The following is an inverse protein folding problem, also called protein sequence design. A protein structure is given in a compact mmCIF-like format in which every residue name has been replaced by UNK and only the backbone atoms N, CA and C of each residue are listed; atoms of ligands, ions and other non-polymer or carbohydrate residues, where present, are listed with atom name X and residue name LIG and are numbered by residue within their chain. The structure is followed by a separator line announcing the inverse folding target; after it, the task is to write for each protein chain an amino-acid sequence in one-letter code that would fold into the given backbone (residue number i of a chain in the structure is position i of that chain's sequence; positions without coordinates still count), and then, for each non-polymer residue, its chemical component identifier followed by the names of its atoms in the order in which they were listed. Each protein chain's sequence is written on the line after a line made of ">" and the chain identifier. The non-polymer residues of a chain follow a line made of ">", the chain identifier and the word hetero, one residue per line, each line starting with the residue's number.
data_IF_040825923037
#
_entry.id   IF_040825923037
#
_cell.length_a   1.000
_cell.length_b   1.000
_cell.length_c   1.000
_cell.angle_alpha   90.00
_cell.angle_beta   90.00
_cell.angle_gamma   90.00
#
_symmetry.space_group_name_H-M   'P 1'
#
loop_
_entity.id
_entity.type
_entity.pdbx_description
1 polymer ?
#
# COMPACT_ATOMS: atom_id res chain seq x y z
N UNK A 1 -1.19 26.16 0.90
CA UNK A 1 -0.43 24.79 0.72
C UNK A 1 -1.45 23.77 1.87
N UNK A 2 -2.06 23.96 2.70
CA UNK A 2 -3.15 22.70 3.44
C UNK A 2 -4.40 22.75 2.41
N UNK A 3 -4.63 23.43 1.34
CA UNK A 3 -6.10 22.59 0.26
C UNK A 3 -5.18 22.15 -0.53
N UNK A 4 -4.02 22.12 -0.53
CA UNK A 4 -2.85 21.39 -2.26
C UNK A 4 -3.48 21.77 -3.43
N UNK A 5 -4.68 23.08 -3.19
CA UNK A 5 -4.84 23.60 -4.97
C UNK A 5 -5.08 25.29 -4.29
N UNK A 6 -4.86 26.04 -5.26
CA UNK A 6 -5.41 27.39 -4.61
C UNK A 6 -6.97 27.75 -4.24
N UNK A 7 -6.94 28.21 -3.04
CA UNK A 7 -8.15 28.68 -2.54
C UNK A 7 -9.03 29.00 -3.37
N UNK A 8 -10.25 28.36 -3.26
CA UNK A 8 -11.59 29.05 -3.87
C UNK A 8 -12.19 30.38 -3.08
N UNK A 9 -12.67 31.36 -4.12
CA UNK A 9 -13.30 32.52 -3.47
C UNK A 9 -14.34 32.38 -2.03
N UNK A 10 -14.97 31.56 -1.75
CA UNK A 10 -16.08 30.70 -0.97
C UNK A 10 -15.14 30.46 0.25
N UNK A 11 -13.78 29.40 -0.01
CA UNK A 11 -13.23 29.13 1.10
C UNK A 11 -12.24 30.73 1.70
N UNK A 12 -11.76 31.19 0.70
CA UNK A 12 -11.21 33.01 1.26
C UNK A 12 -12.51 33.35 2.18
N UNK A 13 -13.70 33.95 1.11
CA UNK A 13 -14.48 34.56 2.17
C UNK A 13 -14.78 34.16 3.54
N UNK A 14 -15.21 32.90 3.82
CA UNK A 14 -15.09 32.63 5.13
C UNK A 14 -13.81 32.20 6.07
N UNK A 15 -13.07 32.30 5.72
CA UNK A 15 -11.96 32.07 6.70
C UNK A 15 -11.36 33.65 7.04
N UNK A 16 -12.33 34.36 6.00
CA UNK A 16 -11.96 36.35 6.28
C UNK A 16 -13.01 36.65 7.53
N UNK A 17 -14.45 35.64 7.32
CA UNK A 17 -14.94 35.82 8.01
C UNK A 17 -14.56 35.50 9.35
N UNK A 18 -14.25 34.61 9.69
CA UNK A 18 -13.95 33.93 10.62
C UNK A 18 -12.99 34.30 11.32
N UNK A 19 -11.97 35.63 11.12
CA UNK A 19 -11.36 36.51 11.14
C UNK A 19 -11.75 37.90 12.05
N UNK A 20 -12.51 38.33 10.71
CA UNK A 20 -13.30 39.38 11.53
C UNK A 20 -14.70 39.22 12.81
N UNK A 21 -14.71 37.93 12.87
CA UNK A 21 -15.66 37.94 13.96
C UNK A 21 -15.26 37.16 15.18
N UNK A 22 -13.62 36.67 15.17
CA UNK A 22 -12.76 36.85 16.10
C UNK A 22 -12.29 37.99 16.99
N UNK A 23 -11.84 38.70 15.77
CA UNK A 23 -10.31 39.93 16.12
C UNK A 23 -11.32 41.43 16.91
N UNK A 24 -12.54 41.56 17.05
CA UNK A 24 -13.18 42.23 18.22
C UNK A 24 -13.50 41.80 19.52
N UNK A 25 -13.08 40.33 20.05
CA UNK A 25 -13.01 39.86 20.87
C UNK A 25 -11.75 39.33 22.06
N UNK A 26 -10.97 39.28 20.69
CA UNK A 26 -9.55 38.76 20.83
C UNK A 26 -8.49 39.39 20.22
N UNK A 27 -7.08 39.09 20.76
CA UNK A 27 -5.78 39.78 20.19
C UNK A 27 -6.13 39.34 18.46
N UNK A 28 -4.79 40.21 17.80
CA UNK A 28 -4.71 39.82 16.35
C UNK A 28 -4.10 38.10 16.45
N UNK A 29 -3.31 37.91 17.65
CA UNK A 29 -2.63 36.51 17.52
C UNK A 29 -3.86 34.93 17.44
N UNK A 30 -4.87 35.53 18.90
CA UNK A 30 -5.62 34.61 18.98
C UNK A 30 -6.45 34.71 17.54
N UNK A 31 -6.83 36.02 16.56
CA UNK A 31 -7.75 35.62 15.86
C UNK A 31 -7.11 34.44 14.46
N UNK A 32 -5.91 35.59 14.61
CA UNK A 32 -5.09 34.59 13.36
C UNK A 32 -5.11 32.92 14.01
N UNK A 33 -5.00 32.63 15.05
CA UNK A 33 -4.69 31.15 15.92
C UNK A 33 -6.34 30.90 15.23
N UNK A 34 -7.05 31.19 15.72
CA UNK A 34 -8.84 31.06 15.35
C UNK A 34 -8.96 30.54 13.30
N UNK A 35 -8.58 31.65 12.56
CA UNK A 35 -8.28 30.75 11.61
C UNK A 35 -7.85 29.81 10.94
N UNK A 36 -6.28 29.72 11.61
CA UNK A 36 -5.83 28.82 11.34
C UNK A 36 -6.54 27.31 11.86
N UNK A 37 -6.89 27.53 13.19
CA UNK A 37 -8.21 25.82 13.66
C UNK A 37 -8.96 25.99 12.95
N UNK A 38 -9.75 26.99 12.28
CA UNK A 38 -11.05 26.88 11.37
C UNK A 38 -10.42 26.04 10.22
N UNK A 39 -9.27 26.46 9.44
CA UNK A 39 -8.65 26.20 8.45
C UNK A 39 -8.21 24.30 7.81
N UNK A 40 -8.02 23.96 9.35
CA UNK A 40 -7.44 22.91 9.65
C UNK A 40 -8.98 21.62 10.16
N UNK A 41 -9.70 22.20 10.30
CA UNK A 41 -11.00 21.68 10.63
C UNK A 41 -11.74 21.59 9.13
N UNK A 42 -11.78 22.55 8.14
CA UNK A 42 -12.11 22.53 6.81
C UNK A 42 -12.09 20.63 6.10
N UNK A 43 -12.98 20.36 5.65
CA UNK A 43 -13.29 19.12 4.59
C UNK A 43 -11.89 18.96 3.58
N UNK A 44 -11.37 20.63 2.98
CA UNK A 44 -10.40 20.00 2.30
C UNK A 44 -9.28 19.80 2.41
N UNK A 45 -8.85 19.98 4.02
CA UNK A 45 -7.83 19.86 4.71
C UNK A 45 -7.72 18.61 5.24
N UNK A 46 -8.80 18.28 5.87
CA UNK A 46 -8.87 16.59 6.31
C UNK A 46 -9.31 15.60 5.60
N UNK A 47 -9.74 15.86 4.34
CA UNK A 47 -9.99 14.52 3.44
C UNK A 47 -9.10 14.76 2.03
N UNK A 48 -9.04 13.62 1.65
CA UNK A 48 -9.32 13.92 -0.34
C UNK A 48 -10.03 14.30 -1.01
N UNK A 49 -10.76 14.99 -1.27
CA UNK A 49 -11.81 15.15 -2.12
C UNK A 49 -11.75 15.45 -3.19
N UNK A 50 -12.27 14.30 -4.31
CA UNK A 50 -11.64 14.53 -5.58
C UNK A 50 -13.24 14.97 -6.31
N UNK A 51 -13.07 16.31 -6.84
CA UNK A 51 -14.83 16.78 -7.27
C UNK A 51 -14.82 16.17 -8.69
N UNK A 52 -13.85 16.51 -9.18
CA UNK A 52 -13.25 16.09 -10.72
C UNK A 52 -13.64 17.62 -11.57
N UNK A 53 -13.61 17.18 -13.02
CA UNK A 53 -14.11 18.31 -13.88
C UNK A 53 -15.33 17.36 -14.56
N UNK A 54 -15.85 18.08 -15.44
CA UNK A 54 -16.87 17.53 -16.03
C UNK A 54 -16.43 17.05 -17.38
N UNK A 55 -16.58 15.62 -18.03
CA UNK A 55 -15.71 15.76 -19.19
C UNK A 55 -16.85 14.92 -19.76
N UNK A 56 -17.32 15.51 -21.06
CA UNK A 56 -17.95 14.89 -22.33
C UNK A 56 -17.77 13.45 -22.55
N UNK A 57 -16.56 12.59 -22.61
CA UNK A 57 -16.24 11.71 -23.14
C UNK A 57 -16.35 10.73 -22.36
N UNK A 58 -16.70 11.14 -21.01
CA UNK A 58 -16.77 9.95 -19.99
C UNK A 58 -17.66 9.30 -19.78
N UNK A 59 -17.89 8.39 -18.91
CA UNK A 59 -19.41 7.84 -18.53
C UNK A 59 -20.02 8.60 -17.48
N UNK A 60 -21.49 8.43 -17.71
CA UNK A 60 -22.53 8.68 -16.74
C UNK A 60 -22.25 9.27 -15.21
N UNK A 61 -21.77 10.31 -14.31
CA UNK A 61 -21.17 9.53 -12.95
C UNK A 61 -19.42 9.45 -13.08
N UNK A 62 -19.02 9.67 -13.86
CA UNK A 62 -17.23 9.40 -13.76
C UNK A 62 -17.34 11.54 -13.80
N UNK A 63 -16.11 11.67 -13.74
CA UNK A 63 -15.50 12.70 -14.09
C UNK A 63 -13.81 12.86 -14.04
N UNK A 64 -13.41 13.71 -15.04
CA UNK A 64 -11.97 13.86 -15.28
C UNK A 64 -11.31 14.28 -14.11
N UNK A 65 -10.47 13.91 -13.12
CA UNK A 65 -9.81 14.78 -12.11
C UNK A 65 -8.84 15.72 -12.93
N UNK A 66 -8.81 16.80 -11.94
CA UNK A 66 -7.79 18.29 -12.14
C UNK A 66 -6.68 18.04 -11.91
N UNK A 67 -5.78 18.37 -12.48
CA UNK A 67 -4.44 18.70 -12.45
C UNK A 67 -4.03 18.62 -11.00
N UNK A 68 -4.21 19.48 -10.16
CA UNK A 68 -4.47 19.51 -8.79
C UNK A 68 -4.32 18.18 -7.69
N UNK A 69 -5.86 17.67 -8.62
CA UNK A 69 -5.69 16.43 -7.92
C UNK A 69 -5.00 15.10 -8.11
N UNK A 70 -4.69 15.37 -9.21
CA UNK A 70 -3.82 14.56 -9.74
C UNK A 70 -2.13 14.81 -9.28
N UNK A 71 -1.92 15.89 -9.14
CA UNK A 71 -0.82 16.68 -8.31
C UNK A 71 -1.05 15.22 -6.92
N UNK A 72 -1.97 15.70 -6.06
CA UNK A 72 -2.10 15.08 -4.85
C UNK A 72 -2.11 13.79 -4.63
N UNK A 73 -2.33 13.21 -5.53
CA UNK A 73 -2.65 11.69 -5.54
C UNK A 73 -1.30 10.93 -5.67
N UNK A 74 -0.51 11.51 -6.91
CA UNK A 74 0.82 11.14 -7.09
C UNK A 74 1.26 11.36 -5.88
N UNK A 75 1.80 12.79 -5.15
CA UNK A 75 2.49 13.07 -3.91
C UNK A 75 2.47 11.58 -2.57
N UNK A 76 0.58 11.80 -2.37
CA UNK A 76 0.71 10.91 -1.11
C UNK A 76 0.62 9.56 -1.73
N UNK A 77 0.39 8.94 -2.89
CA UNK A 77 0.76 7.11 -3.71
C UNK A 77 2.32 7.09 -3.54
N UNK A 78 3.21 8.52 -3.79
CA UNK A 78 4.51 8.21 -3.81
C UNK A 78 5.59 8.45 -2.69
N UNK A 79 5.16 9.24 -2.27
CA UNK A 79 5.80 10.13 -1.19
C UNK A 79 5.24 9.90 0.04
N UNK A 80 3.79 9.79 0.69
CA UNK A 80 3.21 9.46 1.67
C UNK A 80 3.14 11.21 1.98
N UNK A 81 2.82 12.43 0.93
CA UNK A 81 3.29 13.85 1.93
C UNK A 81 2.20 14.62 0.56
N UNK A 82 2.47 15.92 1.14
CA UNK A 82 1.73 17.35 0.22
C UNK A 82 2.65 17.12 -1.06
N UNK A 83 2.17 17.50 -1.66
CA UNK A 83 2.54 17.94 -3.53
C UNK A 83 3.63 19.28 -3.07
N UNK A 84 5.10 18.84 -4.22
CA UNK A 84 5.86 19.80 -3.90
C UNK A 84 5.85 21.03 -4.59
N UNK A 85 6.34 22.16 -4.53
CA UNK A 85 6.33 23.66 -5.53
C UNK A 85 6.32 23.18 -6.50
N UNK A 86 7.52 22.28 -7.00
CA UNK A 86 6.82 22.20 -8.38
C UNK A 86 5.91 21.03 -8.97
N UNK A 87 5.17 20.09 -8.38
CA UNK A 87 4.07 19.77 -8.75
C UNK A 87 3.18 20.28 -8.62
N UNK A 88 2.99 21.26 -8.14
CA UNK A 88 2.23 22.44 -7.63
C UNK A 88 1.65 23.34 -8.86
N UNK A 89 2.95 23.42 -9.53
CA UNK A 89 3.44 24.41 -10.66
C UNK A 89 2.71 23.61 -11.67
N UNK A 90 3.61 22.41 -11.73
CA UNK A 90 3.06 22.15 -13.05
C UNK A 90 1.31 20.89 -13.51
N UNK A 91 1.23 21.12 -11.85
CA UNK A 91 -0.42 21.37 -11.61
C UNK A 91 -1.22 22.70 -11.95
N UNK A 92 -0.62 23.57 -11.67
CA UNK A 92 -1.22 25.32 -12.11
C UNK A 92 -1.26 25.49 -13.62
N UNK A 93 -0.11 25.04 -14.81
CA UNK A 93 0.38 24.95 -15.96
C UNK A 93 -0.76 24.05 -17.37
N UNK A 94 -1.59 23.24 -16.22
CA UNK A 94 -1.67 22.29 -17.22
C UNK A 94 -1.28 20.98 -17.76
N UNK A 95 -0.15 20.59 -17.15
CA UNK A 95 1.48 19.31 -17.02
C UNK A 95 0.86 18.72 -16.89
N UNK A 96 0.05 18.13 -16.42
CA UNK A 96 -0.54 16.60 -15.82
C UNK A 96 -1.94 16.04 -16.57
N UNK A 97 -2.27 16.86 -17.77
CA UNK A 97 -3.40 16.60 -18.38
C UNK A 97 -3.60 14.99 -19.33
N UNK A 98 -1.95 14.41 -19.49
CA UNK A 98 -1.82 13.07 -20.44
C UNK A 98 -1.17 12.48 -19.65
N UNK A 99 -1.41 11.16 -20.16
CA UNK A 99 -0.65 10.37 -19.73
C UNK A 99 1.32 10.23 -19.04
N UNK A 100 1.83 10.86 -20.21
CA UNK A 100 2.88 11.26 -20.50
C UNK A 100 3.34 11.94 -19.90
N UNK A 101 2.61 13.25 -19.26
CA UNK A 101 2.96 14.30 -18.68
C UNK A 101 2.84 13.63 -16.85
N UNK A 102 2.13 12.80 -16.46
CA UNK A 102 1.59 11.99 -14.94
C UNK A 102 2.65 11.30 -14.96
N UNK A 103 3.00 10.61 -16.16
CA UNK A 103 4.80 9.80 -15.95
C UNK A 103 5.93 10.54 -15.74
N UNK A 104 5.79 11.26 -16.72
CA UNK A 104 7.08 12.04 -16.29
C UNK A 104 7.49 12.87 -14.73
N UNK A 105 5.63 13.37 -14.55
CA UNK A 105 6.23 13.53 -13.17
C UNK A 105 6.48 12.38 -12.12
N UNK A 106 5.42 11.14 -12.02
CA UNK A 106 5.72 10.03 -11.38
C UNK A 106 7.50 9.83 -11.20
N UNK A 107 7.75 9.80 -12.70
CA UNK A 107 9.17 8.99 -12.79
C UNK A 107 10.12 10.12 -11.73
N UNK A 108 10.23 11.82 -11.75
CA UNK A 108 10.56 12.56 -11.22
C UNK A 108 10.65 12.36 -9.30
N UNK A 109 9.19 11.81 -8.82
CA UNK A 109 8.84 11.61 -7.64
C UNK A 109 9.87 10.49 -7.20
N UNK A 110 9.59 9.65 -8.01
CA UNK A 110 10.61 7.55 -7.40
C UNK A 110 11.59 8.40 -7.52
N UNK A 111 12.81 9.33 -8.09
CA UNK A 111 13.64 9.85 -7.94
C UNK A 111 14.27 10.13 -6.90
N UNK A 112 12.80 10.95 -5.98
CA UNK A 112 13.35 11.61 -4.34
C UNK A 112 13.77 10.63 -3.34
N UNK A 113 14.18 10.75 -2.35
CA UNK A 113 14.84 10.09 -1.52
C UNK A 113 13.50 9.50 -0.51
N UNK A 114 12.57 11.02 -0.69
CA UNK A 114 11.27 10.46 0.11
C UNK A 114 10.31 8.76 -0.57
N UNK A 115 10.59 8.73 -1.85
CA UNK A 115 9.75 7.48 -2.36
C UNK A 115 10.30 6.04 -1.66
N UNK A 116 11.53 6.06 -1.27
CA UNK A 116 12.08 4.97 -0.66
C UNK A 116 11.25 4.20 0.61
N UNK A 117 11.16 5.25 1.67
CA UNK A 117 10.10 4.65 2.38
C UNK A 117 8.33 5.17 2.51
N UNK A 118 8.34 5.84 1.68
CA UNK A 118 7.09 5.92 1.38
C UNK A 118 6.54 4.32 0.49
N UNK A 119 6.80 3.90 -0.29
CA UNK A 119 6.64 2.72 -0.69
C UNK A 119 6.74 1.55 -0.01
N UNK A 120 8.01 1.16 0.56
CA UNK A 120 8.55 0.23 1.68
C UNK A 120 6.96 0.23 2.72
N UNK A 121 6.60 1.05 3.03
CA UNK A 121 5.24 1.26 4.26
C UNK A 121 4.37 0.54 3.42
N UNK A 122 3.50 1.46 2.37
CA UNK A 122 2.65 1.02 1.51
C UNK A 122 2.54 -0.54 1.46
N UNK A 123 3.55 -1.11 0.82
CA UNK A 123 3.63 -2.46 0.78
C UNK A 123 3.49 -3.41 2.10
N UNK A 124 4.63 -2.78 3.09
CA UNK A 124 4.07 -3.30 4.45
C UNK A 124 2.43 -3.17 5.02
N UNK A 125 2.19 -2.77 4.40
CA UNK A 125 0.55 -2.07 5.18
C UNK A 125 -0.17 -3.11 4.21
N UNK A 126 -0.04 -3.00 2.67
CA UNK A 126 -0.42 -3.95 1.31
C UNK A 126 -0.32 -5.42 1.91
N UNK A 127 0.68 -5.88 2.69
CA UNK A 127 0.75 -7.25 2.78
C UNK A 127 0.75 -7.72 4.34
N UNK A 128 0.62 -6.60 5.18
CA UNK A 128 0.04 -6.94 6.51
C UNK A 128 1.81 -7.33 7.37
N UNK A 129 3.00 -6.78 7.01
CA UNK A 129 4.07 -6.94 7.51
C UNK A 129 4.21 -5.98 8.72
N UNK A 130 3.16 -5.19 8.89
CA UNK A 130 3.37 -4.33 10.02
C UNK A 130 2.49 -4.78 11.54
N UNK A 131 1.48 -5.62 11.62
CA UNK A 131 1.17 -6.31 12.19
C UNK A 131 2.05 -7.31 13.11
N UNK A 132 3.22 -7.39 12.27
CA UNK A 132 3.99 -8.74 12.89
C UNK A 132 4.45 -8.06 14.28
N UNK A 133 3.84 -8.17 15.90
CA UNK A 133 4.30 -8.45 17.27
C UNK A 133 5.06 -10.05 17.49
N UNK A 134 6.23 -8.94 18.15
CA UNK A 134 7.39 -10.01 19.14
C UNK A 134 6.69 -10.77 20.26
N UNK A 135 5.25 -10.64 20.21
CA UNK A 135 4.75 -10.89 21.12
C UNK A 135 3.50 -11.81 21.08
N UNK A 136 3.14 -12.00 19.98
CA UNK A 136 2.61 -13.24 19.26
C UNK A 136 2.58 -14.77 19.29
N UNK A 137 3.67 -15.04 19.84
CA UNK A 137 4.10 -16.27 20.12
C UNK A 137 4.43 -16.67 21.28
N UNK A 138 4.30 -17.79 21.87
CA UNK A 138 5.03 -18.15 23.74
C UNK A 138 5.72 -18.37 23.32
N UNK A 139 7.04 -17.79 24.78
CA UNK A 139 8.37 -17.73 24.43
C UNK A 139 8.62 -18.80 24.58
N UNK A 140 8.42 -19.98 25.30
CA UNK A 140 8.64 -21.44 25.91
C UNK A 140 8.70 -22.09 24.77
N UNK A 141 7.87 -21.88 23.77
CA UNK A 141 7.62 -22.48 22.78
C UNK A 141 8.33 -22.02 21.89
N UNK A 142 8.69 -20.77 20.89
CA UNK A 142 9.11 -20.08 20.23
C UNK A 142 10.53 -19.18 20.86
N UNK A 143 10.99 -19.72 21.32
CA UNK A 143 12.26 -19.02 22.18
C UNK A 143 13.24 -18.25 21.36
N UNK A 144 13.21 -18.26 19.66
CA UNK A 144 13.84 -17.57 18.88
C UNK A 144 12.84 -16.56 18.41
N UNK A 145 11.34 -16.47 18.52
CA UNK A 145 10.41 -15.25 17.98
C UNK A 145 10.67 -14.32 18.79
N UNK A 146 11.29 -13.33 18.91
CA UNK A 146 11.89 -11.72 19.72
C UNK A 146 11.82 -10.65 18.70
N UNK A 147 12.07 -9.22 19.38
CA UNK A 147 11.51 -8.64 19.14
C UNK A 147 12.98 -7.77 17.91
N UNK A 148 14.50 -8.60 18.36
CA UNK A 148 15.10 -8.78 17.10
C UNK A 148 14.99 -9.50 16.08
N UNK A 149 14.35 -10.62 15.89
CA UNK A 149 14.10 -11.46 14.92
C UNK A 149 12.89 -10.46 13.99
N UNK A 150 11.70 -10.38 15.01
CA UNK A 150 10.67 -9.47 13.93
C UNK A 150 10.97 -8.03 13.41
N UNK A 151 11.61 -7.07 13.96
CA UNK A 151 12.75 -6.08 13.72
C UNK A 151 13.52 -6.79 12.72
N UNK A 152 14.30 -7.67 12.40
CA UNK A 152 15.07 -8.04 11.22
C UNK A 152 14.14 -8.20 9.88
N UNK A 153 12.86 -9.55 10.60
CA UNK A 153 11.64 -9.33 9.27
C UNK A 153 11.51 -8.33 8.86
N UNK A 154 10.84 -7.42 9.42
CA UNK A 154 10.42 -6.06 8.40
C UNK A 154 11.75 -5.42 8.07
N UNK A 155 12.75 -5.40 8.59
CA UNK A 155 13.72 -4.62 7.64
C UNK A 155 14.07 -5.35 6.31
N UNK A 156 14.26 -7.22 6.29
CA UNK A 156 14.39 -7.73 5.01
C UNK A 156 13.03 -7.43 4.36
N UNK A 157 11.75 -7.37 4.62
CA UNK A 157 10.73 -6.73 3.70
C UNK A 157 11.26 -5.61 2.91
N UNK A 158 11.61 -4.85 3.66
CA UNK A 158 11.78 -3.31 3.25
C UNK A 158 12.81 -3.53 2.06
N UNK A 159 13.82 -4.44 2.73
CA UNK A 159 14.90 -4.33 1.92
C UNK A 159 14.67 -4.89 0.15
N UNK A 160 14.08 -5.79 0.14
CA UNK A 160 13.50 -6.91 -0.73
C UNK A 160 13.02 -6.02 -1.37
N UNK A 161 11.39 -5.44 -0.88
CA UNK A 161 10.42 -4.46 -1.77
C UNK A 161 11.63 -3.26 -2.81
N UNK A 162 12.52 -3.03 -1.51
CA UNK A 162 13.76 -1.61 -2.43
C UNK A 162 14.48 -2.00 -3.73
N UNK A 163 14.82 -3.26 -3.54
CA UNK A 163 15.46 -3.62 -4.24
C UNK A 163 14.95 -4.22 -5.33
N UNK A 164 13.86 -4.47 -5.68
CA UNK A 164 12.52 -4.53 -6.86
C UNK A 164 12.01 -3.31 -7.03
N UNK A 165 11.83 -2.98 -6.32
CA UNK A 165 10.97 -1.79 -7.38
C UNK A 165 11.85 -0.14 -7.95
N UNK A 166 13.51 -0.27 -7.33
CA UNK A 166 14.01 0.58 -7.57
C UNK A 166 15.38 -0.19 -8.73
N UNK A 167 14.89 -1.28 -9.00
CA UNK A 167 15.62 -1.85 -9.84
C UNK A 167 15.77 -1.10 -10.91
N UNK A 168 17.37 -1.14 -11.33
CA UNK A 168 17.50 -0.38 -12.97
C UNK A 168 16.88 -1.23 -14.10
N UNK A 169 16.76 -2.39 -14.02
CA UNK A 169 16.71 -2.83 -15.09
C UNK A 169 15.10 -3.48 -14.66
N UNK A 170 14.47 -3.47 -16.27
CA UNK A 170 12.87 -2.98 -16.11
C UNK A 170 12.18 -4.80 -16.02
N UNK A 171 13.45 -5.99 -16.35
CA UNK A 171 12.63 -7.36 -16.39
C UNK A 171 12.98 -7.71 -14.45
N UNK A 172 13.83 -6.74 -13.89
CA UNK A 172 13.94 -6.83 -12.42
C UNK A 172 13.07 -6.15 -11.48
N UNK A 173 12.49 -5.08 -12.34
CA UNK A 173 11.65 -3.69 -11.54
C UNK A 173 10.13 -4.06 -11.75
N UNK A 174 9.77 -4.98 -11.79
CA UNK A 174 8.15 -5.64 -11.79
C UNK A 174 7.33 -6.27 -10.74
N UNK A 175 6.07 -6.19 -11.07
CA UNK A 175 5.10 -7.18 -9.72
C UNK A 175 5.32 -8.93 -10.21
N UNK A 176 6.04 -9.27 -11.28
CA UNK A 176 6.29 -10.72 -11.18
C UNK A 176 7.31 -10.77 -10.29
N UNK A 177 8.39 -9.89 -10.60
CA UNK A 177 9.56 -10.17 -9.92
C UNK A 177 9.22 -9.96 -8.18
N UNK A 178 8.27 -9.27 -8.13
CA UNK A 178 8.19 -8.58 -6.05
C UNK A 178 7.30 -10.00 -5.54
N UNK A 179 6.45 -10.85 -6.51
CA UNK A 179 5.74 -11.80 -6.49
C UNK A 179 6.64 -13.41 -6.89
N UNK A 180 7.63 -13.45 -7.22
CA UNK A 180 8.16 -14.56 -7.41
C UNK A 180 9.76 -14.68 -7.01
N UNK A 181 10.50 -13.68 -6.94
CA UNK A 181 12.08 -13.27 -6.22
C UNK A 181 12.35 -14.00 -4.88
N UNK A 182 13.07 -15.08 -5.17
CA UNK A 182 13.31 -16.47 -4.30
C UNK A 182 14.83 -15.25 -3.30
N UNK A 183 15.41 -14.50 -3.80
CA UNK A 183 16.81 -13.66 -3.59
C UNK A 183 16.14 -12.52 -2.55
N UNK A 184 17.07 -12.88 -1.50
CA UNK A 184 16.73 -11.85 -0.17
C UNK A 184 18.15 -11.12 0.48
N UNK A 185 17.64 -10.28 1.48
CA UNK A 185 19.40 -10.09 2.10
C UNK A 185 18.54 -10.17 3.50
N UNK A 186 19.84 -10.81 4.07
CA UNK A 186 19.79 -11.22 5.47
C UNK A 186 20.58 -11.12 6.14
N UNK A 187 20.35 -10.33 7.95
CA UNK A 187 21.04 -10.45 9.18
C UNK A 187 21.54 -11.97 9.25
N UNK A 188 22.52 -11.78 10.74
CA UNK A 188 22.84 -12.85 11.55
C UNK A 188 21.40 -13.47 12.49
N UNK A 189 20.07 -12.36 12.25
CA UNK A 189 18.99 -12.84 13.29
C UNK A 189 18.12 -14.03 12.12
N UNK A 190 17.94 -13.38 11.43
CA UNK A 190 17.59 -13.84 9.85
C UNK A 190 17.97 -15.56 9.32
N UNK A 191 19.48 -15.24 9.21
CA UNK A 191 20.09 -16.30 8.80
C UNK A 191 20.23 -17.39 9.89
N UNK A 192 19.74 -17.64 11.28
CA UNK A 192 19.68 -18.21 12.51
C UNK A 192 18.16 -18.90 11.89
N UNK A 193 17.17 -18.18 11.54
CA UNK A 193 16.00 -18.29 11.72
C UNK A 193 16.04 -19.12 10.50
N UNK A 194 16.27 -18.82 9.19
CA UNK A 194 16.14 -19.46 7.70
C UNK A 194 17.14 -20.44 8.15
N UNK A 195 17.64 -20.99 9.02
CA UNK A 195 18.59 -22.10 8.66
C UNK A 195 19.70 -22.03 8.19
N UNK A 196 20.47 -20.94 7.72
CA UNK A 196 21.35 -20.86 7.13
C UNK A 196 22.94 -21.27 7.61
N UNK A 197 23.75 -22.04 6.72
CA UNK A 197 25.36 -22.26 7.28
C UNK A 197 26.16 -21.23 7.73
N UNK A 198 26.95 -20.98 8.98
CA UNK A 198 27.83 -20.35 8.87
C UNK A 198 28.39 -19.34 7.56
N UNK A 199 28.69 -20.18 6.45
CA UNK A 199 29.59 -19.15 5.75
C UNK A 199 28.21 -18.06 5.20
N UNK A 200 26.75 -18.69 5.56
CA UNK A 200 25.65 -17.43 5.04
C UNK A 200 25.28 -16.71 6.19
N UNK A 201 25.68 -16.46 7.10
CA UNK A 201 25.93 -15.91 8.37
C UNK A 201 26.70 -14.65 8.33
N UNK A 202 26.11 -13.42 8.30
CA UNK A 202 26.84 -12.36 8.07
C UNK A 202 27.24 -11.56 9.77
N UNK A 203 28.17 -11.03 9.88
CA UNK A 203 28.84 -9.94 10.71
C UNK A 203 27.66 -9.07 11.46
N UNK A 204 27.59 -8.45 13.00
CA UNK A 204 26.41 -7.54 13.36
C UNK A 204 26.64 -7.19 12.87
N UNK A 205 25.44 -6.03 12.30
CA UNK A 205 24.80 -5.26 11.72
C UNK A 205 24.91 -5.24 10.01
N UNK A 206 25.60 -6.27 9.63
CA UNK A 206 26.10 -6.55 8.01
C UNK A 206 24.67 -7.25 7.39
N UNK A 207 24.27 -7.30 6.27
CA UNK A 207 23.41 -7.82 5.60
C UNK A 207 23.88 -8.56 3.91
N UNK A 208 23.82 -9.92 3.93
CA UNK A 208 24.20 -10.49 2.04
C UNK A 208 22.73 -11.14 1.81
N UNK A 209 23.32 -10.84 0.51
CA UNK A 209 22.42 -11.35 -0.27
C UNK A 209 22.26 -13.29 -0.14
N UNK A 210 21.26 -13.52 -0.20
CA UNK A 210 21.32 -14.48 -0.54
C UNK A 210 19.94 -15.33 -1.02
N UNK A 211 20.23 -16.72 -1.74
CA UNK A 211 18.76 -17.21 -2.69
C UNK A 211 18.04 -18.47 -1.29
N UNK A 212 16.93 -17.87 -1.07
CA UNK A 212 16.00 -18.72 -0.22
C UNK A 212 15.45 -19.89 -0.95
N UNK A 213 15.02 -21.13 -0.25
CA UNK A 213 14.13 -21.78 -1.13
C UNK A 213 13.01 -20.67 -1.74
N UNK A 214 12.06 -20.85 -2.72
CA UNK A 214 10.57 -20.42 -3.31
C UNK A 214 9.43 -20.82 -2.36
N UNK A 215 9.53 -22.08 -1.08
CA UNK A 215 8.57 -22.04 -0.04
C UNK A 215 9.01 -21.26 1.14
N UNK A 216 10.30 -20.83 1.42
CA UNK A 216 10.10 -20.00 2.29
C UNK A 216 10.27 -18.26 2.18
N UNK A 217 10.40 -17.71 0.71
CA UNK A 217 9.95 -16.58 0.08
C UNK A 217 8.91 -16.15 -0.60
N UNK A 218 7.43 -17.21 -0.19
CA UNK A 218 6.45 -16.75 -0.91
C UNK A 218 5.78 -15.79 0.41
N UNK A 219 6.04 -14.77 -0.12
CA UNK A 219 5.62 -13.72 1.01
C UNK A 219 4.21 -13.05 0.57
N UNK A 220 3.49 -13.64 -0.57
CA UNK A 220 2.09 -13.10 -1.12
C UNK A 220 2.05 -14.24 -1.92
N UNK A 221 1.48 -15.35 -1.91
CA UNK A 221 1.18 -16.51 -2.06
C UNK A 221 0.19 -17.35 -1.82
N UNK A 222 -1.38 -17.20 -1.99
CA UNK A 222 -2.13 -18.12 -2.14
C UNK A 222 -3.14 -18.06 -0.72
N UNK A 223 -4.45 -17.33 -1.24
CA UNK A 223 -5.55 -18.09 -0.31
C UNK A 223 -6.71 -19.25 -0.29
N UNK A 224 -5.77 -20.39 -0.04
CA UNK A 224 -6.76 -21.47 -0.11
C UNK A 224 -6.24 -22.37 1.58
N UNK A 225 -6.36 -22.59 2.53
CA UNK A 225 -6.27 -23.30 3.73
C UNK A 225 -7.21 -23.75 4.00
N UNK A 226 -7.82 -25.00 2.68
CA UNK A 226 -8.60 -26.03 2.50
C UNK A 226 -8.37 -27.11 1.95
N UNK A 227 -7.24 -27.75 2.08
CA UNK A 227 -6.71 -29.32 2.00
C UNK A 227 -5.34 -29.55 2.01
N UNK A 228 -4.66 -28.81 2.86
CA UNK A 228 -3.13 -29.28 3.34
C UNK A 228 -3.39 -30.86 4.37
N UNK A 229 -4.02 -32.03 3.93
CA UNK A 229 -4.05 -32.69 4.52
C UNK A 229 -3.46 -32.78 6.14
N UNK A 230 -3.97 -32.75 7.25
CA UNK A 230 -3.71 -32.91 8.98
C UNK A 230 -4.22 -34.53 8.99
N UNK A 231 -3.59 -35.40 8.19
CA UNK A 231 -4.08 -37.07 8.51
C UNK A 231 -3.22 -38.05 9.03
N UNK A 232 -2.87 -37.45 10.05
CA UNK A 232 -2.21 -38.78 11.57
C UNK A 232 -1.62 -39.57 10.61
N UNK A 233 -0.03 -39.43 10.79
CA UNK A 233 0.66 -40.48 11.45
C UNK A 233 1.97 -39.99 12.21
N UNK A 234 2.62 -41.21 12.59
CA UNK A 234 3.36 -41.82 13.73
C UNK A 234 5.03 -41.18 13.81
N UNK A 235 4.88 -40.83 15.18
CA UNK A 235 6.09 -40.96 15.79
C UNK A 235 7.42 -41.64 15.21
N UNK A 236 8.21 -41.38 14.44
CA UNK A 236 9.57 -41.89 13.94
C UNK A 236 10.71 -41.67 13.00
N UNK A 237 11.58 -41.72 13.62
CA UNK A 237 12.86 -41.21 13.00
C UNK A 237 13.08 -39.82 12.12
N UNK A 238 14.53 -39.37 12.42
CA UNK A 238 15.00 -38.13 12.20
C UNK A 238 14.81 -38.02 10.39
N UNK A 239 14.88 -36.86 10.10
CA UNK A 239 15.31 -35.62 8.95
C UNK A 239 15.25 -34.06 9.12
N UNK A 240 15.78 -33.65 8.90
CA UNK A 240 15.67 -32.27 9.49
C UNK A 240 14.21 -31.52 8.56
N UNK A 241 13.20 -30.85 8.97
CA UNK A 241 12.48 -30.06 8.55
C UNK A 241 12.83 -28.65 9.11
N UNK A 242 13.23 -27.45 8.33
CA UNK A 242 13.33 -26.15 9.15
C UNK A 242 12.17 -26.06 9.21
N UNK A 243 11.90 -24.40 9.56
CA UNK A 243 10.96 -24.03 10.56
C UNK A 243 10.01 -23.19 9.34
N UNK A 244 8.40 -23.39 9.29
CA UNK A 244 7.71 -22.91 8.45
C UNK A 244 8.03 -21.29 7.98
N UNK A 245 7.96 -21.20 6.46
CA UNK A 245 8.82 -20.27 6.21
C UNK A 245 7.26 -19.30 6.59
N UNK A 246 8.06 -17.43 6.64
CA UNK A 246 6.89 -16.44 6.58
C UNK A 246 5.97 -16.49 5.42
N UNK A 247 4.66 -17.06 5.80
CA UNK A 247 3.25 -17.13 4.70
C UNK A 247 2.62 -15.89 5.50
N UNK A 248 2.78 -14.75 5.00
CA UNK A 248 1.64 -13.79 5.22
C UNK A 248 0.04 -13.90 4.27
N UNK A 249 -0.65 -14.25 4.95
CA UNK A 249 -1.97 -14.27 4.76
C UNK A 249 -2.56 -12.89 4.47
N UNK A 250 -3.11 -12.20 3.25
CA UNK A 250 -3.82 -10.96 3.02
C UNK A 250 -4.97 -11.31 3.52
N UNK A 251 -5.28 -10.29 4.55
CA UNK A 251 -6.88 -10.14 5.08
C UNK A 251 -7.80 -10.01 4.21
N UNK A 252 -9.00 -10.18 4.03
CA UNK A 252 -10.00 -10.22 3.24
C UNK A 252 -10.50 -8.18 3.49
N UNK A 253 -10.09 -7.86 2.77
CA UNK A 253 -10.60 -6.38 2.43
C UNK A 253 -12.18 -6.62 2.15
N UNK A 254 -12.94 -6.73 2.83
CA UNK A 254 -14.56 -6.81 2.94
C UNK A 254 -14.50 -5.87 3.85
N UNK A 255 -14.98 -4.48 3.02
CA UNK A 255 -15.55 -3.14 3.35
C UNK A 255 -16.74 -3.38 4.03
N UNK A 256 -16.76 -3.00 5.26
CA UNK A 256 -18.25 -2.71 5.95
C UNK A 256 -19.52 -2.57 5.04
N UNK A 257 -20.34 -3.74 4.76
CA UNK A 257 -21.39 -3.81 4.84
C UNK A 257 -22.47 -4.50 6.02
N UNK A 258 -22.41 -4.11 6.96
CA UNK A 258 -23.31 -4.20 7.56
C UNK A 258 -24.02 -3.51 8.45
N UNK A 259 -25.46 -2.30 7.33
CA UNK A 259 -26.14 -2.01 8.37
C UNK A 259 -27.45 -1.30 7.54
N UNK A 260 -27.89 -2.19 6.72
CA UNK A 260 -29.41 -1.93 6.09
C UNK A 260 -29.53 -2.93 5.21
N UNK A 261 -31.20 -3.79 5.90
CA UNK A 261 -32.11 -4.92 5.67
C UNK A 261 -32.61 -6.00 6.14
N UNK A 262 -33.60 -5.78 6.76
CA UNK A 262 -34.01 -6.59 7.74
C UNK A 262 -35.60 -6.21 7.53
N UNK A 263 -36.45 -7.02 7.01
CA UNK A 263 -37.58 -7.03 6.83
C UNK A 263 -37.82 -6.27 5.20
N UNK A 264 -38.29 -6.67 4.23
CA UNK A 264 -39.88 -8.11 3.93
C UNK A 264 -39.62 -8.48 2.54
N UNK A 265 -39.19 -9.60 2.22
CA UNK A 265 -40.72 -10.78 2.11
C UNK A 265 -41.33 -10.66 0.51
N UNK A 266 -41.07 -12.08 0.30
CA UNK A 266 -41.87 -12.64 -0.79
C UNK A 266 -41.46 -12.72 -2.32
N UNK A 267 -40.99 -13.63 -2.50
CA UNK A 267 -41.47 -14.47 -3.51
C UNK A 267 -40.84 -14.23 -5.03
N UNK A 268 -40.21 -15.31 -5.51
CA UNK A 268 -40.27 -16.20 -6.56
C UNK A 268 -39.37 -17.15 -7.41
N UNK A 269 -39.51 -18.06 -7.67
CA UNK A 269 -39.48 -19.65 -8.02
C UNK A 269 -38.80 -19.49 -9.86
N UNK A 270 -37.52 -19.37 -10.18
CA UNK A 270 -37.31 -19.52 -11.45
C UNK A 270 -36.10 -20.45 -11.65
N UNK A 271 -35.85 -21.60 -12.11
CA UNK A 271 -34.54 -22.44 -12.82
C UNK A 271 -33.87 -22.04 -13.94
N UNK A 272 -32.69 -22.37 -14.16
CA UNK A 272 -31.94 -22.44 -14.70
C UNK A 272 -30.37 -22.98 -14.65
N UNK A 273 -29.75 -24.28 -14.52
CA UNK A 273 -28.78 -24.57 -14.21
C UNK A 273 -28.06 -25.14 -15.90
N UNK A 274 -26.54 -24.73 -15.94
CA UNK A 274 -25.98 -25.31 -17.01
C UNK A 274 -24.81 -25.21 -16.69
N UNK A 275 -23.95 -26.10 -16.77
CA UNK A 275 -22.52 -26.15 -17.23
C UNK A 275 -21.56 -24.99 -17.12
N UNK A 276 -20.57 -25.32 -16.16
CA UNK A 276 -19.14 -24.93 -16.11
C UNK A 276 -18.29 -25.51 -16.26
N UNK A 277 -17.92 -26.46 -17.71
CA UNK A 277 -16.39 -26.76 -18.26
C UNK A 277 -16.07 -26.11 -19.34
N UNK A 278 -15.24 -25.07 -18.90
CA UNK A 278 -14.70 -24.81 -20.19
C UNK A 278 -12.81 -24.24 -20.12
N UNK A 279 -11.94 -24.99 -20.09
CA UNK A 279 -10.50 -24.52 -19.70
C UNK A 279 -10.13 -23.12 -20.60
N UNK A 280 -10.16 -22.22 -19.27
CA UNK A 280 -9.57 -21.19 -19.69
C UNK A 280 -7.73 -21.43 -20.27
N UNK A 281 -7.30 -20.95 -21.79
CA UNK A 281 -6.33 -21.39 -22.25
C UNK A 281 -6.00 -19.85 -22.09
N UNK A 282 -4.62 -19.69 -22.18
CA UNK A 282 -3.42 -18.89 -21.55
C UNK A 282 -3.56 -17.34 -22.34
N UNK A 283 -4.58 -17.02 -23.28
CA UNK A 283 -4.89 -16.29 -24.39
C UNK A 283 -6.14 -15.44 -24.53
N UNK A 284 -6.73 -15.74 -23.33
CA UNK A 284 -8.05 -14.77 -22.83
C UNK A 284 -7.33 -13.57 -21.59
N UNK A 285 -6.18 -13.36 -21.32
CA UNK A 285 -5.91 -12.39 -20.64
C UNK A 285 -4.65 -11.28 -20.81
N UNK A 286 -5.61 -10.56 -22.36
CA UNK A 286 -5.66 -8.86 -22.44
C UNK A 286 -7.09 -8.73 -22.92
N UNK A 287 -7.58 -7.87 -22.67
CA UNK A 287 -6.99 -6.50 -21.89
C UNK A 287 -7.40 -5.92 -20.47
N UNK A 288 -6.39 -5.61 -19.76
CA UNK A 288 -6.46 -5.12 -18.07
C UNK A 288 -5.43 -3.60 -18.52
N UNK A 289 -5.71 -3.04 -19.64
CA UNK A 289 -4.50 -2.30 -19.11
C UNK A 289 -6.06 -1.01 -19.65
N UNK A 290 -6.54 -0.41 -18.33
CA UNK A 290 -7.57 0.71 -18.54
C UNK A 290 -7.76 0.74 -17.16
N UNK A 291 -8.02 0.35 -15.97
CA UNK A 291 -8.58 0.94 -14.78
C UNK A 291 -7.91 1.19 -13.62
N UNK A 292 -6.47 2.09 -13.58
CA UNK A 292 -6.17 2.40 -12.61
C UNK A 292 -5.26 3.41 -13.17
N UNK A 293 -6.17 4.63 -13.19
CA UNK A 293 -5.27 6.23 -13.23
C UNK A 293 -6.82 7.04 -13.02
#
# INVERSE_FOLDING_TARGET
>A
RGFRRPLRTEEHALLLTVYDDARPSTSQAIALGTVVAALLQMPAFLYFIEEGEPDPDLPEGAVRLSDYEIATRLSYLLWDTMPDAGLLEAAANGELETDEQVEAQAQRLLADARARPALARFFREWVGVHELDPSAKDAALFPSYDATLTAAMVEEFDRFVAAVVFAADADEGNLATLLTRSLTEVDASLASFYGLGPELTPGPGEWIEVELDPRQTRALVDGDVDDAGLGSQPLGGGLGHGPPGLVVVAGDVQGHRRAQGRADGLGREGQAGAGWDRQLAVEDLRPLGAAVF
#
